data_IF_833510122292
#
_entry.id   IF_833510122292
#
_cell.length_a   1.000
_cell.length_b   1.000
_cell.length_c   1.000
_cell.angle_alpha   90.00
_cell.angle_beta   90.00
_cell.angle_gamma   90.00
#
_symmetry.space_group_name_H-M   'P 1'
#
loop_
_entity.id
_entity.type
_entity.pdbx_description
1 polymer ?
#
# COMPACT_ATOMS: atom_id res chain seq x y z
N UNK A 1 16.36 -10.24 19.11
CA UNK A 1 16.53 -10.54 18.30
C UNK A 1 15.57 -11.70 17.26
N UNK A 2 15.88 -11.17 15.90
CA UNK A 2 14.09 -11.56 15.32
C UNK A 2 14.81 -13.15 14.62
N UNK A 3 13.74 -14.35 14.35
CA UNK A 3 13.92 -15.70 14.49
C UNK A 3 14.74 -15.68 13.31
N UNK A 4 14.35 -15.04 12.23
CA UNK A 4 15.15 -15.29 10.62
C UNK A 4 15.48 -13.76 9.77
N UNK A 5 16.73 -13.99 11.00
CA UNK A 5 17.16 -12.68 10.11
C UNK A 5 18.00 -12.63 8.76
N UNK A 6 18.23 -13.31 8.15
CA UNK A 6 18.50 -13.73 6.90
C UNK A 6 17.20 -13.55 5.86
N UNK A 7 15.76 -13.80 6.64
CA UNK A 7 14.78 -13.66 5.37
C UNK A 7 14.65 -12.43 4.58
N UNK A 8 14.59 -11.97 3.36
CA UNK A 8 15.09 -10.91 2.37
C UNK A 8 13.36 -10.95 1.83
N UNK A 9 12.73 -12.13 1.70
CA UNK A 9 11.36 -11.65 0.50
C UNK A 9 10.50 -12.63 1.40
N UNK A 10 9.19 -12.41 1.31
CA UNK A 10 8.04 -12.99 1.55
C UNK A 10 7.16 -13.32 0.65
N UNK A 11 6.48 -14.22 0.57
CA UNK A 11 5.15 -14.19 -0.68
C UNK A 11 3.85 -15.17 -0.06
N UNK A 12 2.97 -14.71 0.43
CA UNK A 12 2.03 -15.12 0.90
C UNK A 12 0.73 -15.01 0.15
N UNK A 13 0.25 -15.83 -0.69
CA UNK A 13 -0.83 -15.86 -1.60
C UNK A 13 -1.37 -17.46 -2.11
N UNK A 14 -2.87 -17.13 -1.03
CA UNK A 14 -3.74 -18.64 -0.81
C UNK A 14 -4.62 -17.31 -1.17
N UNK A 15 -5.67 -18.98 -2.04
CA UNK A 15 -6.70 -19.13 -2.72
C UNK A 15 -7.95 -18.60 -1.34
N UNK A 16 -7.61 -19.86 -0.61
CA UNK A 16 -8.70 -19.22 0.48
C UNK A 16 -8.37 -18.56 1.54
N UNK A 17 -7.63 -17.61 1.18
CA UNK A 17 -7.03 -16.59 1.98
C UNK A 17 -6.72 -16.98 3.74
N UNK A 18 -5.88 -15.72 4.30
CA UNK A 18 -5.35 -16.14 5.29
C UNK A 18 -6.04 -15.12 6.10
N UNK A 19 -6.24 -15.31 7.58
CA UNK A 19 -6.51 -14.41 8.79
C UNK A 19 -4.68 -14.44 9.41
N UNK A 20 -4.43 -12.85 8.84
CA UNK A 20 -3.84 -11.82 9.38
C UNK A 20 -4.29 -10.70 9.88
N UNK A 21 -4.31 -10.19 10.86
CA UNK A 21 -4.88 -8.81 11.21
C UNK A 21 -3.31 -7.85 11.55
N UNK A 22 -3.18 -6.62 11.98
CA UNK A 22 -2.13 -6.14 11.72
C UNK A 22 -1.68 -6.07 13.17
N UNK A 23 -1.73 -6.81 14.05
CA UNK A 23 -1.10 -7.37 15.61
C UNK A 23 0.11 -8.61 14.49
N UNK A 24 -0.70 -9.30 14.02
CA UNK A 24 -0.11 -10.41 13.39
C UNK A 24 1.20 -10.22 12.50
N UNK A 25 0.89 -8.92 11.56
CA UNK A 25 1.80 -8.29 10.63
C UNK A 25 2.94 -7.45 11.11
N UNK A 26 2.74 -6.94 12.42
CA UNK A 26 3.79 -6.17 13.32
C UNK A 26 4.48 -7.34 13.95
N UNK A 27 4.17 -8.25 14.71
CA UNK A 27 4.60 -9.18 15.04
C UNK A 27 5.24 -9.85 14.12
N UNK A 28 5.32 -10.38 12.86
CA UNK A 28 5.84 -10.92 11.82
C UNK A 28 6.67 -10.21 12.03
N UNK A 29 6.98 -8.81 11.07
CA UNK A 29 7.81 -8.09 11.03
C UNK A 29 9.14 -8.25 12.14
N UNK A 30 8.99 -8.12 12.97
CA UNK A 30 9.33 -7.73 14.26
C UNK A 30 10.61 -8.98 14.41
N UNK A 31 10.18 -10.24 13.59
CA UNK A 31 10.66 -11.34 13.45
C UNK A 31 11.83 -11.53 12.04
N UNK A 32 11.47 -11.08 11.45
CA UNK A 32 12.46 -10.90 9.90
C UNK A 32 12.85 -9.37 9.42
N UNK A 33 14.41 -9.10 10.28
CA UNK A 33 14.52 -7.53 10.40
C UNK A 33 15.13 -7.05 8.95
N UNK A 34 15.28 -8.21 8.19
CA UNK A 34 16.20 -7.72 7.06
C UNK A 34 15.01 -7.68 5.44
N UNK A 35 13.77 -8.10 6.33
CA UNK A 35 12.66 -8.33 4.92
C UNK A 35 12.73 -7.17 4.14
N UNK A 36 13.38 -7.24 2.94
CA UNK A 36 13.04 -6.36 1.97
C UNK A 36 11.75 -6.44 0.85
N UNK A 37 11.32 -7.71 0.79
CA UNK A 37 9.85 -7.75 -0.23
C UNK A 37 8.66 -8.54 0.84
N UNK A 38 7.65 -7.90 1.15
CA UNK A 38 6.53 -8.70 1.18
C UNK A 38 5.13 -8.44 0.17
N UNK A 39 5.06 -9.83 -0.05
CA UNK A 39 3.92 -9.83 -0.62
C UNK A 39 2.61 -10.54 0.02
N UNK A 40 1.33 -10.10 0.17
CA UNK A 40 0.39 -10.45 0.84
C UNK A 40 -0.86 -10.69 0.14
N UNK A 41 -0.88 -11.97 -1.11
CA UNK A 41 -1.96 -11.24 -2.01
C UNK A 41 -3.20 -12.58 -1.61
N UNK A 42 -4.24 -11.64 -1.68
CA UNK A 42 -5.68 -12.03 -1.23
C UNK A 42 -6.92 -12.27 -2.24
N UNK A 43 -7.16 -12.72 -3.02
CA UNK A 43 -8.24 -12.66 -4.16
C UNK A 43 -9.90 -12.65 -3.55
N UNK A 44 -10.13 -12.80 -2.23
CA UNK A 44 -11.57 -12.99 -1.23
C UNK A 44 -11.61 -12.24 -0.01
N UNK A 45 -12.79 -12.32 0.33
CA UNK A 45 -13.25 -10.91 1.30
C UNK A 45 -13.09 -11.65 2.27
N UNK A 46 -12.48 -10.85 3.64
CA UNK A 46 -12.86 -10.89 4.94
C UNK A 46 -11.86 -10.60 6.07
N UNK A 47 -10.28 -10.55 5.06
CA UNK A 47 -8.98 -9.93 6.14
C UNK A 47 -8.85 -8.52 6.87
N UNK A 48 -9.01 -8.46 8.08
CA UNK A 48 -9.05 -7.14 8.58
C UNK A 48 -7.98 -6.46 8.61
N UNK A 49 -7.61 -6.49 7.23
CA UNK A 49 -6.51 -5.45 7.35
C UNK A 49 -6.80 -4.24 7.31
N UNK A 50 -6.70 -3.34 7.84
CA UNK A 50 -6.70 -1.76 7.54
C UNK A 50 -5.69 -0.82 7.14
N UNK A 51 -5.67 0.48 7.04
CA UNK A 51 -5.33 1.21 6.37
C UNK A 51 -3.86 1.23 7.28
N UNK A 52 -3.75 0.47 8.75
CA UNK A 52 -2.93 0.59 9.79
C UNK A 52 -1.78 -0.34 8.99
N UNK A 53 -2.13 -1.24 8.68
CA UNK A 53 -0.80 -2.04 7.82
C UNK A 53 0.03 -0.99 7.33
N UNK A 54 -0.17 -0.33 6.39
CA UNK A 54 0.52 0.62 5.91
C UNK A 54 1.62 1.41 7.38
N UNK A 55 1.05 1.69 7.90
CA UNK A 55 1.70 2.37 9.06
C UNK A 55 2.49 1.70 9.94
N UNK A 56 2.41 -0.19 9.88
CA UNK A 56 3.09 -0.86 10.36
C UNK A 56 4.48 -1.28 9.47
N UNK A 57 4.11 -1.23 8.28
CA UNK A 57 4.91 -1.22 7.14
C UNK A 57 5.86 -0.44 7.18
N UNK A 58 5.81 1.08 7.13
CA UNK A 58 6.64 2.09 7.53
C UNK A 58 7.25 1.88 8.54
N UNK A 59 6.84 1.22 9.90
CA UNK A 59 7.88 1.01 10.94
C UNK A 59 9.61 0.04 10.57
N UNK A 60 8.79 -0.60 9.43
CA UNK A 60 10.13 -1.45 9.20
C UNK A 60 11.48 -0.73 7.81
N UNK A 61 12.40 -0.59 8.63
CA UNK A 61 13.56 0.17 7.86
C UNK A 61 14.15 -0.86 6.67
N UNK A 62 13.74 -1.91 6.55
CA UNK A 62 14.65 -2.27 5.53
C UNK A 62 13.55 -2.45 4.54
N UNK A 63 12.44 -2.47 4.41
CA UNK A 63 11.11 -3.01 3.55
C UNK A 63 10.95 -1.85 2.46
N UNK A 64 11.71 -2.04 0.97
CA UNK A 64 11.38 -1.72 0.18
C UNK A 64 10.44 -1.96 -0.95
N UNK A 65 10.17 -3.03 -1.03
CA UNK A 65 8.82 -3.22 -1.66
C UNK A 65 7.73 -4.16 -0.74
N UNK A 66 6.66 -3.55 -0.74
CA UNK A 66 4.93 -3.71 -0.38
C UNK A 66 4.06 -4.09 -1.35
N UNK A 67 3.13 -5.22 -1.37
CA UNK A 67 2.07 -5.92 -2.03
C UNK A 67 1.00 -6.58 -1.36
N UNK A 68 0.18 -5.42 -0.96
CA UNK A 68 -1.00 -5.69 -0.65
C UNK A 68 -2.32 -6.08 -0.83
N UNK A 69 -2.61 -7.25 -1.76
CA UNK A 69 -3.59 -7.22 -3.21
C UNK A 69 -5.17 -7.15 -1.61
N UNK A 70 -5.37 -6.72 -0.53
CA UNK A 70 -6.65 -7.57 0.17
C UNK A 70 -7.67 -6.00 -0.16
N UNK A 71 -8.42 -6.21 0.00
CA UNK A 71 -9.75 -5.14 0.45
C UNK A 71 -9.56 -4.49 1.55
N UNK A 72 -9.02 -3.71 1.89
CA UNK A 72 -8.53 -2.91 2.68
C UNK A 72 -9.76 -1.91 3.24
N UNK A 73 -10.77 -2.06 3.94
CA UNK A 73 -12.06 -1.49 4.30
C UNK A 73 -11.96 0.10 4.64
N UNK A 74 -13.44 0.31 3.87
CA UNK A 74 -13.44 2.00 3.37
C UNK A 74 -13.22 3.21 4.88
N UNK A 75 -12.37 2.85 5.93
CA UNK A 75 -12.19 3.05 6.91
C UNK A 75 -11.63 4.44 6.58
N UNK A 76 -11.54 5.51 7.61
CA UNK A 76 -10.88 6.89 7.93
C UNK A 76 -9.48 6.71 7.64
N UNK A 77 -8.69 7.89 7.49
CA UNK A 77 -7.25 7.36 7.30
C UNK A 77 -6.57 7.39 8.80
N UNK A 78 -5.79 6.71 9.21
CA UNK A 78 -5.44 6.46 10.70
C UNK A 78 -4.73 7.63 11.37
N UNK A 79 -4.74 8.09 12.13
CA UNK A 79 -4.78 9.75 12.33
C UNK A 79 -3.16 8.94 13.07
N UNK A 80 -2.41 10.12 11.57
CA UNK A 80 -1.21 9.96 12.13
C UNK A 80 -0.90 11.43 13.51
N UNK A 81 -0.58 11.09 14.81
CA UNK A 81 -0.90 12.51 15.83
C UNK A 81 0.40 13.16 14.87
N UNK A 82 -0.18 14.27 15.46
CA UNK A 82 0.69 15.37 14.93
C UNK A 82 2.53 15.39 15.61
N UNK A 83 2.66 14.61 16.31
CA UNK A 83 3.79 14.10 16.83
C UNK A 83 4.46 13.40 16.10
N UNK A 84 4.06 12.87 13.99
CA UNK A 84 4.47 12.00 13.85
C UNK A 84 6.34 11.77 14.10
N UNK A 85 6.70 10.45 14.45
CA UNK A 85 8.44 10.52 14.27
C UNK A 85 8.48 10.30 12.48
N UNK A 86 9.51 11.11 12.09
CA UNK A 86 10.20 10.24 11.03
C UNK A 86 10.42 8.34 10.85
N UNK A 87 9.35 8.39 10.16
CA UNK A 87 9.27 6.71 10.15
C UNK A 87 10.54 6.50 9.13
N UNK A 88 11.28 4.87 9.73
CA UNK A 88 12.45 4.90 9.41
C UNK A 88 12.14 4.45 7.65
N UNK A 89 11.34 4.20 7.18
CA UNK A 89 11.11 3.71 6.29
C UNK A 89 11.91 4.02 4.95
N UNK A 90 11.63 2.91 3.88
CA UNK A 90 13.15 2.75 2.54
C UNK A 90 12.16 2.50 1.78
N UNK A 91 10.71 2.28 1.96
CA UNK A 91 9.64 1.35 0.87
C UNK A 91 9.65 2.06 -0.34
N UNK A 92 9.73 1.80 -1.44
CA UNK A 92 9.81 2.72 -3.04
C UNK A 92 9.13 1.82 -3.81
N UNK A 93 8.34 0.88 -3.60
CA UNK A 93 7.30 -0.28 -4.75
C UNK A 93 6.44 -0.31 -3.30
N UNK A 94 5.12 0.35 -3.73
CA UNK A 94 3.95 -0.03 -3.12
C UNK A 94 2.64 -0.64 -4.10
N UNK A 95 2.49 -1.82 -4.15
CA UNK A 95 1.34 -2.81 -5.24
C UNK A 95 0.00 -2.78 -4.14
N UNK A 96 -0.88 -2.52 -4.75
CA UNK A 96 -2.23 -1.97 -3.68
C UNK A 96 -3.42 -3.14 -4.40
N UNK A 97 -4.13 -4.00 -3.88
CA UNK A 97 -5.00 -4.35 -4.71
C UNK A 97 -6.38 -3.83 -4.69
N UNK A 98 -7.38 -4.88 -4.01
CA UNK A 98 -8.71 -3.87 -3.90
C UNK A 98 -9.56 -2.84 -2.82
N UNK A 99 -8.36 -2.05 -2.47
CA UNK A 99 -8.66 -1.16 -1.40
C UNK A 99 -9.07 -0.42 -2.12
N UNK A 100 -10.38 0.09 -1.57
CA UNK A 100 -11.50 1.17 -1.99
C UNK A 100 -11.12 3.24 -1.21
N UNK A 101 -10.39 3.37 -1.90
CA UNK A 101 -9.95 4.80 -1.76
C UNK A 101 -11.28 5.98 -2.01
N UNK A 102 -12.06 6.84 -1.28
CA UNK A 102 -13.09 7.71 -1.56
C UNK A 102 -12.30 9.23 -2.16
N UNK A 103 -10.90 9.70 -1.84
CA UNK A 103 -10.67 10.97 -2.05
C UNK A 103 -8.73 10.41 -2.04
N UNK A 104 -8.34 10.99 -3.38
CA UNK A 104 -7.02 10.45 -3.74
C UNK A 104 -6.29 11.60 -2.84
N UNK A 105 -6.48 12.64 -2.76
CA UNK A 105 -5.81 13.71 -2.46
C UNK A 105 -5.21 13.34 -0.66
N UNK A 106 -6.42 13.29 0.05
CA UNK A 106 -5.75 13.11 1.52
C UNK A 106 -5.24 11.84 1.59
N UNK A 107 -5.31 10.40 0.51
CA UNK A 107 -4.40 9.36 0.77
C UNK A 107 -3.04 9.48 -0.04
N UNK A 108 -2.91 10.47 -0.76
CA UNK A 108 -1.48 10.98 -1.06
C UNK A 108 -0.93 11.85 -0.27
N UNK A 109 -1.20 12.48 0.46
CA UNK A 109 -0.91 13.24 1.68
C UNK A 109 -0.37 12.21 2.55
N UNK A 110 -1.28 11.51 3.04
CA UNK A 110 -0.81 9.74 3.80
C UNK A 110 0.52 9.10 3.55
N UNK A 111 0.66 8.80 2.39
CA UNK A 111 1.52 7.84 1.90
C UNK A 111 2.87 8.83 1.79
N UNK A 112 2.78 9.56 1.34
CA UNK A 112 4.00 11.00 1.04
C UNK A 112 4.21 10.90 2.52
N UNK A 113 3.31 11.64 3.52
CA UNK A 113 4.43 11.25 5.01
C UNK A 113 4.66 9.56 5.13
N UNK A 114 4.37 8.88 5.27
CA UNK A 114 4.33 8.01 5.91
C UNK A 114 5.43 7.20 5.03
N UNK A 115 5.51 7.41 3.91
CA UNK A 115 6.62 6.54 3.22
C UNK A 115 7.38 8.21 2.03
N UNK A 116 8.33 8.54 2.67
CA UNK A 116 9.02 9.86 1.66
C UNK A 116 10.17 9.27 0.89
N UNK A 117 10.18 8.05 0.69
CA UNK A 117 10.95 7.38 -0.51
C UNK A 117 10.23 6.54 -1.83
N UNK A 118 9.16 6.62 -1.43
CA UNK A 118 7.84 6.14 -2.06
C UNK A 118 8.07 6.61 -3.67
N UNK A 119 8.31 5.91 -4.69
CA UNK A 119 8.76 6.35 -6.34
C UNK A 119 7.10 5.88 -6.90
N UNK A 120 7.11 4.55 -6.78
CA UNK A 120 6.54 3.97 -7.41
C UNK A 120 4.82 3.16 -6.29
N UNK A 121 3.71 3.26 -6.99
CA UNK A 121 2.59 3.19 -6.38
C UNK A 121 1.94 2.47 -8.00
N UNK A 122 1.70 1.01 -7.49
CA UNK A 122 0.86 0.02 -8.86
C UNK A 122 -0.34 -0.55 -8.07
N UNK A 123 -1.22 -1.54 -9.49
CA UNK A 123 -2.31 -1.51 -8.65
C UNK A 123 -3.38 -3.26 -9.21
N UNK A 124 -3.20 -3.49 -8.98
CA UNK A 124 -4.23 -5.03 -9.96
C UNK A 124 -5.37 -5.30 -9.16
N UNK A 125 -6.52 -5.22 -9.98
CA UNK A 125 -7.58 -5.76 -9.85
C UNK A 125 -7.41 -7.11 -10.43
N UNK A 126 -8.01 -8.07 -9.59
CA UNK A 126 -7.83 -9.85 -9.90
C UNK A 126 -9.08 -10.19 -10.77
N UNK A 127 -10.07 -8.89 -10.85
CA UNK A 127 -11.26 -9.26 -11.61
C UNK A 127 -11.28 -8.38 -13.21
N UNK A 128 -10.38 -8.84 -13.75
CA UNK A 128 -10.22 -8.79 -15.50
C UNK A 128 -11.76 -9.33 -15.85
N UNK A 129 -12.67 -9.20 -15.65
CA UNK A 129 -14.27 -9.96 -16.23
C UNK A 129 -13.69 -10.50 -17.50
N UNK A 130 -13.45 -11.67 -18.03
CA UNK A 130 -13.38 -12.50 -19.40
C UNK A 130 -14.66 -11.93 -19.97
N UNK A 131 -14.62 -10.78 -20.79
CA UNK A 131 -15.61 -10.15 -22.14
C UNK A 131 -17.20 -11.09 -22.32
N UNK A 132 -17.37 -12.34 -21.41
CA UNK A 132 -18.33 -13.11 -22.22
C UNK A 132 -19.55 -13.55 -21.16
N UNK A 133 -20.77 -13.18 -21.18
CA UNK A 133 -22.05 -12.71 -20.85
C UNK A 133 -22.02 -12.26 -19.22
N UNK A 134 -21.70 -10.91 -19.38
CA UNK A 134 -21.96 -10.02 -18.42
C UNK A 134 -23.34 -9.71 -17.92
N UNK A 135 -23.69 -10.47 -16.37
CA UNK A 135 -25.13 -9.70 -15.62
C UNK A 135 -25.05 -8.49 -16.09
N UNK A 136 -25.95 -7.68 -16.16
CA UNK A 136 -26.22 -6.08 -15.86
C UNK A 136 -25.37 -6.25 -14.08
N UNK A 137 -25.68 -6.97 -13.26
CA UNK A 137 -24.97 -6.46 -11.32
C UNK A 137 -23.23 -6.59 -11.67
N UNK A 138 -22.86 -7.49 -12.96
CA UNK A 138 -21.18 -7.96 -13.04
C UNK A 138 -20.85 -6.42 -13.77
N UNK A 139 -21.75 -5.59 -14.50
CA UNK A 139 -21.25 -4.29 -15.11
C UNK A 139 -21.31 -3.06 -13.93
N UNK A 140 -21.84 -3.27 -13.08
CA UNK A 140 -22.19 -2.28 -12.01
C UNK A 140 -20.86 -2.40 -11.09
N UNK A 141 -20.33 -3.92 -11.22
CA UNK A 141 -19.07 -4.33 -10.07
C UNK A 141 -17.86 -3.55 -11.10
N UNK A 142 -17.79 -4.03 -12.43
CA UNK A 142 -16.73 -3.94 -12.90
C UNK A 142 -16.78 -2.02 -12.88
N UNK A 143 -17.66 -1.45 -13.71
CA UNK A 143 -17.38 0.21 -13.28
C UNK A 143 -17.21 1.27 -11.66
N UNK A 144 -17.20 0.17 -10.74
CA UNK A 144 -16.70 -0.07 -9.54
C UNK A 144 -15.72 -0.18 -9.38
N UNK A 145 -14.69 -1.36 -10.21
CA UNK A 145 -13.77 -1.32 -10.22
C UNK A 145 -12.41 -0.31 -10.72
N UNK A 146 -13.05 0.22 -11.54
CA UNK A 146 -12.57 0.85 -12.82
C UNK A 146 -12.37 2.30 -11.80
N UNK A 147 -13.83 2.90 -11.44
CA UNK A 147 -13.70 4.03 -10.64
C UNK A 147 -12.71 3.79 -9.61
N UNK A 148 -12.57 2.64 -8.60
CA UNK A 148 -11.32 2.52 -7.47
C UNK A 148 -10.04 2.39 -8.13
N UNK A 149 -9.74 1.61 -8.78
CA UNK A 149 -8.75 1.47 -9.91
C UNK A 149 -8.20 3.20 -10.20
N UNK A 150 -8.97 3.91 -10.91
CA UNK A 150 -8.38 5.45 -11.54
C UNK A 150 -8.21 6.37 -10.31
N UNK A 151 -8.95 5.92 -9.19
CA UNK A 151 -8.88 6.74 -8.15
C UNK A 151 -7.00 6.61 -7.65
N UNK A 152 -6.32 5.29 -7.37
CA UNK A 152 -5.32 4.71 -7.33
C UNK A 152 -4.28 5.51 -8.68
N UNK A 153 -4.93 5.65 -9.81
CA UNK A 153 -3.74 5.96 -10.32
C UNK A 153 -3.64 7.92 -10.57
N UNK A 154 -5.25 8.57 -9.65
CA UNK A 154 -4.91 9.86 -9.19
C UNK A 154 -3.76 9.96 -8.01
N UNK A 155 -3.61 8.93 -7.38
CA UNK A 155 -2.90 9.00 -6.18
C UNK A 155 -1.07 9.16 -6.54
N UNK A 156 -0.88 7.99 -7.44
CA UNK A 156 -0.07 8.08 -7.99
C UNK A 156 0.53 9.14 -8.87
N UNK A 157 -0.36 9.80 -9.60
CA UNK A 157 -0.30 10.96 -10.30
C UNK A 157 0.59 12.30 -9.17
N UNK A 158 -0.47 12.27 -8.27
CA UNK A 158 -0.11 13.50 -6.95
C UNK A 158 0.87 13.26 -6.15
N UNK A 159 0.90 11.94 -6.12
CA UNK A 159 2.73 11.43 -5.37
C UNK A 159 3.77 11.99 -6.55
N UNK A 160 3.52 11.92 -7.17
CA UNK A 160 4.70 12.35 -8.39
C UNK A 160 4.76 13.81 -8.83
N UNK A 161 4.08 14.62 -8.26
CA UNK A 161 3.96 15.98 -8.55
C UNK A 161 4.50 16.71 -7.31
N UNK A 162 4.55 16.03 -6.11
CA UNK A 162 4.73 16.02 -4.85
C UNK A 162 6.19 15.93 -4.59
N UNK A 163 6.82 14.96 -5.32
CA UNK A 163 8.03 14.51 -5.61
C UNK A 163 8.86 15.24 -6.50
N UNK A 164 8.22 15.89 -7.32
CA UNK A 164 8.75 16.96 -8.66
C UNK A 164 9.02 18.36 -7.66
N UNK A 165 8.12 18.33 -7.41
CA UNK A 165 8.09 19.78 -6.41
C UNK A 165 8.86 19.54 -5.30
N UNK A 166 9.43 19.22 -4.64
CA UNK A 166 10.66 18.66 -3.37
C UNK A 166 12.01 18.97 -3.97
N UNK A 167 11.81 17.99 -5.49
CA UNK A 167 13.51 17.74 -6.37
C UNK A 167 13.50 19.18 -6.66
N UNK A 168 12.93 19.93 -6.82
CA UNK A 168 13.11 21.41 -7.44
C UNK A 168 13.41 22.20 -6.62
N UNK A 169 12.92 22.40 -4.89
CA UNK A 169 13.37 22.90 -4.13
C UNK A 169 14.78 22.40 -3.46
N UNK A 170 14.54 21.33 -3.28
CA UNK A 170 16.63 20.86 -3.01
C UNK A 170 17.30 21.30 -3.77
N UNK A 171 17.18 21.12 -5.37
CA UNK A 171 17.77 21.95 -6.20
C UNK A 171 17.78 23.25 -6.01
N UNK A 172 17.37 24.35 -6.14
CA UNK A 172 17.44 25.42 -5.65
C UNK A 172 18.28 26.16 -4.26
N UNK A 173 18.13 25.69 -3.14
CA UNK A 173 18.90 25.67 -2.21
C UNK A 173 20.12 24.90 -2.17
N UNK A 174 20.67 24.80 -2.91
CA UNK A 174 22.15 24.20 -3.38
C UNK A 174 22.87 24.89 -3.88
N UNK A 175 22.80 26.30 -4.43
CA UNK A 175 23.12 26.91 -5.35
C UNK A 175 23.33 28.62 -4.70
N UNK A 176 22.74 28.62 -3.32
CA UNK A 176 23.25 29.45 -2.47
C UNK A 176 24.56 29.52 -1.93
#
# INVERSE_FOLDING_TARGET
MGRFPNLTAMILSTPGGFDADDNALSGFLAQVPQLARLCLVQPNVGSKFTLYALVIAAQHSALRYLELTMDGGTGPLPALAESSPSFPSVLRELYVGHTRIRDPAPMANFLHTLFPALDNIEHQWLDEIEEYNVAPDDIAAALNAQFFAGRWDEVAQLMEDMWEERSAEESDQSTE
#
